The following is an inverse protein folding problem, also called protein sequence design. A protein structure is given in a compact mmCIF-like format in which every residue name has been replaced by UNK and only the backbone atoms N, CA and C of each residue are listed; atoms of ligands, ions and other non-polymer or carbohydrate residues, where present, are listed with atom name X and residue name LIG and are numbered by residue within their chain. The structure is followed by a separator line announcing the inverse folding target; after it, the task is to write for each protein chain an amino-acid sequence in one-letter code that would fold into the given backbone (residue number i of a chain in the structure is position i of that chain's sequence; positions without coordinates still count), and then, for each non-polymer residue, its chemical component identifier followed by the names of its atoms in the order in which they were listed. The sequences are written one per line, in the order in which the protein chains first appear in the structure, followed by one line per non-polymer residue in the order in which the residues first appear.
data_IF_185507347181
#
_entry.id   IF_185507347181
#
_cell.length_a   1.000
_cell.length_b   1.000
_cell.length_c   1.000
_cell.angle_alpha   90.00
_cell.angle_beta   90.00
_cell.angle_gamma   90.00
#
_symmetry.space_group_name_H-M   'P 1'
#
loop_
_entity.id
_entity.type
_entity.pdbx_description
1 polymer ?
#
# COMPACT_ATOMS: atom_id res chain seq x y z
N UNK A 1 6.86 18.11 -18.37
CA UNK A 1 5.80 17.49 -17.73
C UNK A 1 6.46 16.16 -18.13
N UNK A 2 7.95 15.46 -16.64
CA UNK A 2 8.12 14.33 -16.29
C UNK A 2 6.95 13.15 -15.13
N UNK A 3 6.18 12.79 -16.19
CA UNK A 3 5.86 11.57 -15.46
C UNK A 3 6.79 10.48 -15.50
N UNK A 4 7.35 10.16 -13.96
CA UNK A 4 8.22 9.01 -14.01
C UNK A 4 7.54 7.77 -14.19
N UNK A 5 7.01 7.43 -15.00
CA UNK A 5 6.75 5.85 -15.64
C UNK A 5 7.79 5.04 -14.46
N UNK A 6 6.65 3.74 -13.74
CA UNK A 6 7.20 2.83 -13.75
C UNK A 6 7.64 1.78 -14.14
N UNK A 7 8.96 1.87 -15.26
CA UNK A 7 9.14 1.30 -16.56
C UNK A 7 9.88 0.12 -16.15
N UNK A 8 9.87 -0.73 -15.42
CA UNK A 8 10.60 -1.93 -15.78
C UNK A 8 10.03 -3.26 -15.59
N UNK A 9 8.48 -3.15 -14.87
CA UNK A 9 7.68 -4.46 -14.73
C UNK A 9 6.36 -3.81 -15.06
N UNK A 10 5.90 -3.08 -15.07
CA UNK A 10 4.65 -2.57 -15.74
C UNK A 10 3.39 -3.88 -15.71
N UNK A 11 4.10 -4.86 -16.56
CA UNK A 11 3.17 -5.94 -16.64
C UNK A 11 2.69 -6.48 -15.95
N UNK A 12 3.64 -7.12 -14.74
CA UNK A 12 3.41 -7.62 -13.55
C UNK A 12 2.54 -6.91 -12.74
N UNK A 13 2.50 -5.71 -12.44
CA UNK A 13 1.71 -4.74 -11.58
C UNK A 13 0.51 -5.10 -12.45
N UNK A 14 0.39 -4.73 -13.95
CA UNK A 14 -1.08 -4.66 -14.25
C UNK A 14 -1.36 -5.81 -14.20
N UNK A 15 -1.18 -6.73 -14.14
CA UNK A 15 -1.20 -8.46 -14.17
C UNK A 15 -2.24 -8.50 -12.96
N UNK A 16 -1.71 -8.41 -11.71
CA UNK A 16 -1.94 -8.71 -10.27
C UNK A 16 -3.14 -8.11 -10.53
N UNK A 17 -3.28 -6.24 -10.51
CA UNK A 17 -4.33 -5.82 -10.34
C UNK A 17 -5.72 -6.14 -11.38
N UNK A 18 -5.40 -6.73 -12.43
CA UNK A 18 -6.24 -7.05 -12.97
C UNK A 18 -7.10 -8.43 -12.49
N UNK A 19 -6.40 -9.34 -12.08
CA UNK A 19 -6.81 -10.05 -11.09
C UNK A 19 -7.43 -9.84 -9.69
N UNK A 20 -7.13 -9.42 -9.26
CA UNK A 20 -7.96 -8.55 -7.69
C UNK A 20 -8.98 -7.72 -7.91
N UNK A 21 -9.03 -6.75 -9.40
CA UNK A 21 -10.55 -6.31 -9.59
C UNK A 21 -11.50 -7.40 -9.86
N UNK A 22 -10.74 -8.73 -10.72
CA UNK A 22 -11.61 -9.89 -11.15
C UNK A 22 -12.10 -10.60 -10.23
N UNK A 23 -11.18 -10.44 -9.09
CA UNK A 23 -11.75 -10.77 -7.86
C UNK A 23 -12.77 -10.25 -6.70
N UNK A 24 -13.27 -8.84 -7.41
CA UNK A 24 -13.73 -7.62 -6.14
C UNK A 24 -13.04 -6.98 -5.73
N UNK A 25 -11.27 -7.32 -5.53
CA UNK A 25 -11.01 -5.93 -4.91
C UNK A 25 -10.46 -4.62 -5.63
N UNK A 26 -10.39 -3.83 -4.70
CA UNK A 26 -10.04 -2.61 -5.39
C UNK A 26 -8.66 -2.08 -5.87
N UNK A 27 -7.59 -3.10 -5.24
CA UNK A 27 -6.20 -2.98 -5.19
C UNK A 27 -5.42 -4.52 -4.92
N UNK A 28 -4.38 -4.73 -4.60
CA UNK A 28 -3.81 -5.49 -4.87
C UNK A 28 -2.53 -5.10 -3.79
N UNK A 29 -1.73 -5.14 -2.87
CA UNK A 29 -0.60 -4.93 -2.66
C UNK A 29 0.45 -5.76 -2.18
N UNK A 30 1.83 -5.49 -2.38
CA UNK A 30 3.22 -5.96 -2.59
C UNK A 30 3.52 -6.75 -1.35
N UNK A 31 4.66 -7.22 -1.33
CA UNK A 31 6.16 -7.58 -0.17
C UNK A 31 6.99 -7.96 -1.15
N UNK A 32 8.16 -7.41 -0.46
CA UNK A 32 9.36 -8.02 -0.64
C UNK A 32 9.84 -9.10 0.02
N UNK A 33 10.66 -9.96 -0.90
CA UNK A 33 11.46 -11.13 -0.35
C UNK A 33 12.21 -11.60 0.53
N UNK A 34 11.83 -10.38 1.64
CA UNK A 34 11.66 -9.87 3.16
C UNK A 34 11.08 -10.21 3.88
N UNK A 35 9.45 -10.25 2.97
CA UNK A 35 8.49 -10.32 4.14
C UNK A 35 7.74 -8.70 4.39
N UNK A 36 8.64 -7.70 3.81
CA UNK A 36 8.30 -6.69 4.24
C UNK A 36 7.25 -5.84 2.88
N UNK A 37 6.58 -5.07 3.48
CA UNK A 37 5.35 -4.39 3.00
C UNK A 37 6.24 -3.40 1.59
N UNK A 38 5.30 -3.48 0.29
CA UNK A 38 5.86 -2.12 -0.19
C UNK A 38 4.90 -1.21 -0.85
N UNK A 39 4.24 -1.76 -1.64
CA UNK A 39 3.28 -0.80 -2.62
C UNK A 39 2.29 -1.69 -2.91
N UNK A 40 1.53 -0.86 -3.49
CA UNK A 40 0.36 -1.57 -4.39
C UNK A 40 0.64 -0.85 -5.98
N UNK A 41 -0.69 -1.80 -6.50
CA UNK A 41 -0.03 -2.20 -8.41
C UNK A 41 -0.17 -0.81 -9.03
N UNK A 42 -0.93 0.65 -8.38
CA UNK A 42 -1.14 1.33 -8.83
C UNK A 42 -0.90 2.78 -7.40
N UNK A 43 -0.91 2.29 -6.09
CA UNK A 43 -1.17 3.02 -5.20
C UNK A 43 0.11 3.00 -4.01
N UNK A 44 0.13 3.86 -3.18
CA UNK A 44 1.30 3.81 -1.96
C UNK A 44 0.25 2.97 -0.58
N UNK A 45 0.61 2.88 0.39
CA UNK A 45 -0.11 2.46 1.69
C UNK A 45 0.39 3.06 2.60
N UNK A 46 -0.71 3.37 3.66
CA UNK A 46 0.21 3.80 4.91
C UNK A 46 -0.90 3.38 5.61
N UNK A 47 -0.03 2.92 7.05
CA UNK A 47 -0.57 2.33 8.43
C UNK A 47 -0.68 2.94 9.61
N UNK A 48 -2.15 2.59 10.34
CA UNK A 48 -2.00 3.78 11.62
C UNK A 48 -1.99 2.62 12.62
N UNK A 49 -0.56 2.81 13.38
CA UNK A 49 -0.67 1.98 14.72
C UNK A 49 0.16 2.84 15.93
N UNK A 50 -1.03 2.63 17.43
CA UNK A 50 -1.09 3.90 18.37
C UNK A 50 -1.06 4.97 18.14
N UNK A 51 -2.33 5.31 17.15
CA UNK A 51 -2.16 6.74 16.65
C UNK A 51 -1.14 7.49 16.02
N UNK A 52 -0.05 6.87 15.06
CA UNK A 52 1.15 7.23 14.69
C UNK A 52 0.58 6.88 13.20
N UNK A 53 1.15 7.54 12.01
CA UNK A 53 1.51 6.77 10.85
C UNK A 53 2.31 6.81 10.34
N UNK A 54 2.64 5.50 9.56
CA UNK A 54 3.45 4.99 8.62
C UNK A 54 3.44 4.19 7.38
N UNK A 55 4.83 4.56 6.64
CA UNK A 55 4.62 4.20 5.35
C UNK A 55 5.58 3.62 5.03
N UNK A 56 5.90 2.55 4.18
CA UNK A 56 7.15 1.57 3.73
C UNK A 56 8.36 2.29 3.74
N UNK A 57 9.26 2.17 4.19
CA UNK A 57 10.57 2.88 3.80
C UNK A 57 10.92 2.62 2.78
N UNK A 58 11.67 3.75 1.90
CA UNK A 58 12.09 3.46 0.08
C UNK A 58 13.11 2.24 0.24
N UNK A 59 14.01 1.41 1.07
CA UNK A 59 14.20 0.81 1.44
C UNK A 59 13.89 -0.72 0.76
N UNK A 60 12.61 -0.88 1.48
CA UNK A 60 11.88 -1.76 0.90
C UNK A 60 11.62 -1.92 -0.72
N UNK A 61 12.29 -1.35 -1.48
CA UNK A 61 12.01 -1.53 -3.13
C UNK A 61 10.97 -0.87 -3.68
N UNK A 62 10.40 -0.05 -3.22
CA UNK A 62 9.00 0.98 -3.53
C UNK A 62 9.45 2.02 -4.77
N UNK A 63 8.81 2.55 -5.59
CA UNK A 63 9.40 3.63 -5.78
C UNK A 63 9.34 5.02 -5.46
N UNK A 64 10.01 6.23 -5.36
CA UNK A 64 10.00 7.54 -5.01
C UNK A 64 9.26 8.29 -5.55
N UNK A 65 7.57 7.82 -5.19
CA UNK A 65 6.71 8.78 -5.74
C UNK A 65 6.52 9.89 -5.35
N UNK A 66 6.58 11.45 -5.94
CA UNK A 66 6.35 12.46 -5.26
C UNK A 66 5.24 12.86 -4.33
N UNK A 67 4.29 11.98 -4.98
CA UNK A 67 2.84 12.15 -4.08
C UNK A 67 2.81 11.34 -2.72
N UNK A 68 3.69 10.57 -2.70
CA UNK A 68 3.91 9.72 -1.06
C UNK A 68 4.54 10.43 -0.56
N UNK A 69 5.62 11.49 -0.56
CA UNK A 69 6.34 12.35 -0.11
C UNK A 69 4.86 13.38 0.90
N UNK A 70 3.89 14.21 -0.29
CA UNK A 70 3.41 14.82 0.24
C UNK A 70 2.14 14.01 1.27
N UNK A 71 1.65 13.05 0.91
CA UNK A 71 1.02 12.72 1.63
C UNK A 71 1.35 11.86 2.76
N UNK A 72 2.66 11.49 3.37
CA UNK A 72 3.51 11.69 4.15
C UNK A 72 3.12 12.80 5.34
N UNK A 73 3.66 14.39 4.24
CA UNK A 73 3.62 15.74 5.24
C UNK A 73 2.06 15.67 5.38
N UNK A 74 1.28 15.28 5.44
CA UNK A 74 0.18 15.60 5.57
C UNK A 74 -0.47 14.75 6.72
N UNK A 75 0.06 13.55 6.56
CA UNK A 75 -0.65 12.48 7.73
C UNK A 75 0.68 12.29 8.81
N UNK A 76 1.78 13.52 8.71
CA UNK A 76 3.01 13.05 9.78
C UNK A 76 3.07 11.60 10.12
N UNK A 77 3.66 11.34 8.54
CA UNK A 77 3.83 9.54 8.62
C UNK A 77 5.42 9.46 8.57
N UNK A 78 5.86 8.19 9.20
CA UNK A 78 7.09 7.99 9.08
C UNK A 78 7.20 6.60 8.22
N UNK A 79 8.55 6.82 8.14
CA UNK A 79 8.84 5.59 7.24
C UNK A 79 9.43 4.40 7.86
N UNK A 80 8.88 3.58 7.80
CA UNK A 80 9.31 2.37 8.59
C UNK A 80 9.38 1.01 7.49
N UNK A 81 9.94 -0.52 7.95
CA UNK A 81 9.99 -2.10 8.22
C UNK A 81 8.33 -1.84 7.91
N UNK A 82 7.26 -2.36 7.41
CA UNK A 82 6.08 -3.06 7.82
C UNK A 82 6.11 -3.73 7.21
N UNK A 83 5.27 -4.51 7.71
CA UNK A 83 5.04 -6.37 7.23
C UNK A 83 3.80 -6.68 7.41
N UNK A 84 3.56 -8.11 6.80
CA UNK A 84 2.08 -8.45 7.36
C UNK A 84 1.24 -8.30 8.37
N UNK A 85 2.08 -8.62 9.31
CA UNK A 85 1.77 -8.71 10.56
C UNK A 85 1.66 -7.10 11.13
N UNK A 86 2.08 -6.27 10.73
CA UNK A 86 1.88 -4.97 10.77
C UNK A 86 0.63 -4.35 10.80
N UNK A 87 0.36 -4.89 8.96
CA UNK A 87 -0.82 -4.56 8.25
C UNK A 87 -1.93 -5.05 8.83
N UNK A 88 -2.07 -6.03 9.31
CA UNK A 88 -2.80 -7.09 9.72
C UNK A 88 -3.80 -6.63 11.42
N UNK A 89 -2.59 -5.78 11.96
CA UNK A 89 -2.66 -5.46 13.60
C UNK A 89 -2.74 -3.91 13.61
N UNK A 90 -2.93 -3.15 12.17
CA UNK A 90 -3.01 -1.65 12.29
C UNK A 90 -4.52 -1.43 13.20
N UNK A 91 -4.51 -0.03 13.00
CA UNK A 91 -5.54 0.80 13.75
C UNK A 91 -6.15 1.08 12.50
N UNK A 92 -5.73 1.42 11.46
CA UNK A 92 -6.29 2.08 10.66
C UNK A 92 -5.16 1.62 9.19
N UNK A 93 -5.66 1.16 7.77
CA UNK A 93 -5.12 1.45 6.57
C UNK A 93 -5.52 2.17 5.67
N UNK A 94 -4.70 2.94 5.16
CA UNK A 94 -5.29 3.81 3.77
C UNK A 94 -4.32 3.62 2.63
N UNK A 95 -5.05 2.90 1.04
CA UNK A 95 -4.31 3.05 0.15
C UNK A 95 -5.17 3.97 -0.67
N UNK A 96 -4.26 4.13 -2.14
CA UNK A 96 -4.55 5.73 -2.42
C UNK A 96 -3.61 6.07 -3.41
N UNK A 97 -3.39 7.09 -4.50
CA UNK A 97 -2.74 7.53 -5.22
C UNK A 97 -3.08 8.81 -5.81
N UNK A 98 -2.34 9.93 -6.57
CA UNK A 98 -2.91 11.14 -6.44
C UNK A 98 -3.83 11.03 -7.75
N UNK A 99 -4.12 10.25 -8.57
CA UNK A 99 -5.04 10.70 -9.99
C UNK A 99 -6.66 9.67 -9.06
N UNK A 100 -6.78 9.14 -8.18
CA UNK A 100 -8.13 8.52 -8.07
C UNK A 100 -8.67 8.32 -6.33
N UNK A 101 -7.31 9.73 -5.47
CA UNK A 101 -8.15 9.68 -4.25
C UNK A 101 -7.03 8.38 -3.35
N UNK A 102 -7.24 8.87 -1.78
CA UNK A 102 -7.10 7.69 -1.26
C UNK A 102 -8.48 7.18 -0.38
N UNK A 103 -8.76 5.83 -0.09
CA UNK A 103 -9.49 5.12 0.68
C UNK A 103 -9.13 4.74 1.79
N UNK A 104 -10.27 4.41 2.50
CA UNK A 104 -9.87 3.43 3.77
C UNK A 104 -10.11 1.90 3.83
N UNK A 105 -9.41 1.21 3.67
CA UNK A 105 -9.27 -0.25 3.79
C UNK A 105 -10.35 -0.98 4.59
N UNK A 106 -11.50 -1.57 4.24
CA UNK A 106 -12.49 -2.40 5.04
C UNK A 106 -12.13 -3.71 5.31
N UNK A 107 -11.37 -3.93 4.16
CA UNK A 107 -11.08 -5.66 4.01
C UNK A 107 -9.56 -5.87 3.47
N UNK A 108 -8.83 -6.54 4.25
CA UNK A 108 -7.91 -7.19 3.80
C UNK A 108 -7.90 -8.78 3.51
N UNK A 109 -7.52 -9.63 1.95
CA UNK A 109 -7.67 -10.90 2.13
C UNK A 109 -5.98 -11.10 1.43
N UNK A 110 -5.61 -12.71 2.31
CA UNK A 110 -4.26 -12.49 1.51
C UNK A 110 -4.47 -13.36 0.28
N UNK A 111 -3.15 -14.04 0.08
CA UNK A 111 -3.22 -15.13 -1.21
C UNK A 111 -3.64 -16.44 -0.70
N UNK A 112 -3.15 -16.77 0.87
CA UNK A 112 -3.90 -18.13 1.17
C UNK A 112 -5.09 -17.87 1.58
N UNK A 113 -6.11 -16.80 1.35
CA UNK A 113 -7.38 -16.74 1.79
C UNK A 113 -7.77 -16.55 3.25
N UNK A 114 -7.23 -15.90 4.25
CA UNK A 114 -7.27 -15.01 4.95
C UNK A 114 -7.73 -13.97 4.80
N UNK A 115 -9.08 -13.33 5.51
CA UNK A 115 -9.81 -12.22 5.64
C UNK A 115 -9.30 -11.62 6.94
N UNK A 116 -9.11 -10.10 7.18
CA UNK A 116 -8.65 -9.40 8.15
C UNK A 116 -9.19 -7.91 7.74
N UNK A 117 -10.05 -7.62 9.30
CA UNK A 117 -10.81 -6.02 9.09
C UNK A 117 -9.56 -5.24 9.87
N UNK A 118 -9.28 -3.71 9.08
CA UNK A 118 -8.41 -2.98 10.15
C UNK A 118 -9.55 -2.56 11.05
N UNK A 119 -9.06 -2.60 12.52
CA UNK A 119 -10.03 -2.01 13.44
C UNK A 119 -10.15 -0.46 12.95
N UNK A 120 -11.96 -0.63 12.36
CA UNK A 120 -12.17 0.68 12.48
C UNK A 120 -13.05 1.60 13.81
N UNK A 121 -11.78 2.57 13.99
CA UNK A 121 -11.65 3.38 15.24
C UNK A 121 -12.90 4.22 15.10
#
# INVERSE_FOLDING_TARGET
MFLYHKTTNRSFYDSRFHAARQAGFHEVLFCNTRGELTEGAISNLFLRKGGRWFTPALECGLLPGLRRAERMRELRAAEASLTLTDLTAADEVIVGNSLRGDGRVAELVTETGETFRPVTG
#
